data_IF_329624466373
#
_entry.id   IF_329624466373
#
_cell.length_a   1.000
_cell.length_b   1.000
_cell.length_c   1.000
_cell.angle_alpha   90.00
_cell.angle_beta   90.00
_cell.angle_gamma   90.00
#
_symmetry.space_group_name_H-M   'P 1'
#
loop_
_entity.id
_entity.type
_entity.pdbx_description
1 polymer ?
#
# COMPACT_ATOMS: atom_id res chain seq x y z
N UNK A 1 23.05 1.03 63.49
CA UNK A 1 21.91 1.68 63.30
C UNK A 1 22.33 1.74 61.40
N UNK A 2 21.16 0.75 60.89
CA UNK A 2 20.90 1.06 59.21
C UNK A 2 19.82 1.58 58.67
N UNK A 3 20.30 2.48 57.29
CA UNK A 3 19.68 3.23 56.71
C UNK A 3 20.11 2.54 55.25
N UNK A 4 18.21 1.90 55.00
CA UNK A 4 18.06 1.31 53.78
C UNK A 4 18.52 2.80 52.86
N UNK A 5 18.33 2.35 51.19
CA UNK A 5 18.55 2.62 50.22
C UNK A 5 17.26 2.40 49.34
N UNK A 6 16.61 3.17 49.25
CA UNK A 6 15.21 2.21 47.89
C UNK A 6 15.51 2.73 47.10
N UNK A 7 15.81 2.31 45.85
CA UNK A 7 16.27 2.82 44.40
C UNK A 7 14.89 2.24 43.88
N UNK A 8 14.52 3.44 43.12
CA UNK A 8 13.22 3.59 42.47
C UNK A 8 13.49 3.08 41.29
N UNK A 9 13.39 1.94 40.64
CA UNK A 9 12.96 1.85 39.17
C UNK A 9 11.95 2.64 38.62
N UNK A 10 13.12 3.28 37.24
CA UNK A 10 11.96 3.59 36.61
C UNK A 10 11.37 2.60 35.28
N UNK A 11 9.58 3.41 35.38
CA UNK A 11 9.17 1.90 34.66
C UNK A 11 9.73 1.89 32.67
N UNK A 12 9.53 1.06 31.91
CA UNK A 12 10.50 0.89 31.13
C UNK A 12 9.68 1.85 30.11
N UNK A 13 9.97 2.51 29.34
CA UNK A 13 10.14 3.29 28.05
C UNK A 13 9.31 2.33 27.27
N UNK A 14 7.41 2.76 27.15
CA UNK A 14 6.82 2.09 26.32
C UNK A 14 6.84 3.21 25.06
N UNK A 15 6.95 2.08 23.79
CA UNK A 15 7.44 2.49 22.78
C UNK A 15 6.20 2.76 21.74
N UNK A 16 5.73 4.38 20.97
CA UNK A 16 4.37 4.55 20.95
C UNK A 16 4.17 4.07 19.62
N UNK A 17 4.68 3.05 18.94
CA UNK A 17 4.83 2.70 17.35
C UNK A 17 4.04 1.35 17.48
N UNK A 18 3.94 0.50 18.55
CA UNK A 18 2.97 -0.41 18.65
C UNK A 18 1.51 -0.26 18.79
N UNK A 19 0.41 0.44 19.00
CA UNK A 19 -0.55 1.13 19.39
C UNK A 19 -1.31 1.87 17.93
N UNK A 20 -0.53 2.15 17.41
CA UNK A 20 -1.26 2.50 16.12
C UNK A 20 -2.29 1.18 14.66
N UNK A 21 -1.74 0.29 15.29
CA UNK A 21 -2.16 -0.75 14.47
C UNK A 21 -4.09 -1.38 14.93
N UNK A 22 -4.13 -1.20 16.28
CA UNK A 22 -5.21 -1.87 17.37
C UNK A 22 -6.25 -1.11 16.88
N UNK A 23 -6.76 0.05 16.39
CA UNK A 23 -7.86 0.98 16.51
C UNK A 23 -8.42 0.58 15.05
N UNK A 24 -7.86 0.32 14.00
CA UNK A 24 -8.34 -0.26 12.66
C UNK A 24 -9.47 -1.40 13.13
N UNK A 25 -9.32 -2.08 13.56
CA UNK A 25 -10.22 -3.63 13.25
C UNK A 25 -11.49 -3.43 13.73
N UNK A 26 -12.16 -2.21 12.76
CA UNK A 26 -13.42 -2.02 13.12
C UNK A 26 -14.45 -3.17 11.63
N UNK A 27 -15.89 -2.61 11.47
CA UNK A 27 -16.10 -3.17 10.12
C UNK A 27 -16.09 -2.25 9.03
N UNK A 28 -15.72 -2.51 7.79
CA UNK A 28 -15.06 -2.42 6.71
C UNK A 28 -15.97 -0.76 6.44
N UNK A 29 -17.31 -0.49 6.73
CA UNK A 29 -17.79 0.70 6.43
C UNK A 29 -17.55 2.09 7.46
N UNK A 30 -17.11 1.41 8.66
CA UNK A 30 -16.64 2.29 9.78
C UNK A 30 -15.16 2.36 9.27
N UNK A 31 -14.35 2.07 8.76
CA UNK A 31 -12.39 2.24 8.11
C UNK A 31 -13.07 3.52 6.75
N UNK A 32 -13.93 2.99 6.39
CA UNK A 32 -14.29 4.14 5.24
C UNK A 32 -14.62 5.49 5.76
N UNK A 33 -16.01 5.45 6.86
CA UNK A 33 -16.24 6.32 7.63
C UNK A 33 -15.03 7.24 8.43
N UNK A 34 -13.72 6.60 8.40
CA UNK A 34 -13.26 7.41 9.40
C UNK A 34 -11.90 7.83 8.35
N UNK A 35 -11.73 7.49 6.90
CA UNK A 35 -10.97 8.23 6.40
C UNK A 35 -10.73 9.96 6.29
N UNK A 36 -9.91 10.19 5.54
CA UNK A 36 -9.66 12.12 5.57
C UNK A 36 -11.01 12.00 4.24
N UNK A 37 -11.36 13.40 4.43
CA UNK A 37 -12.17 14.01 3.92
C UNK A 37 -12.67 13.83 2.65
N UNK A 38 -11.44 14.43 2.01
CA UNK A 38 -10.93 14.19 -0.08
C UNK A 38 -10.81 12.83 -0.27
N UNK A 39 -10.44 11.45 0.56
CA UNK A 39 -11.27 9.99 0.07
C UNK A 39 -12.48 9.95 0.38
N UNK A 40 -12.83 10.23 1.10
CA UNK A 40 -14.61 9.81 1.37
C UNK A 40 -15.35 10.30 0.02
N UNK A 41 -15.12 11.86 -0.28
CA UNK A 41 -15.72 12.63 -1.40
C UNK A 41 -15.65 11.67 -2.46
N UNK A 42 -14.12 11.60 -3.26
CA UNK A 42 -13.57 10.76 -3.90
C UNK A 42 -14.38 9.15 -4.06
N UNK A 43 -14.30 8.12 -2.87
CA UNK A 43 -14.90 7.35 -2.99
C UNK A 43 -16.84 7.41 -2.77
N UNK A 44 -17.26 8.41 -2.50
CA UNK A 44 -18.75 8.22 -2.55
C UNK A 44 -19.90 7.81 -3.62
N UNK A 45 -19.32 8.03 -4.72
CA UNK A 45 -19.84 7.30 -5.90
C UNK A 45 -19.48 5.77 -6.36
N UNK A 46 -18.56 5.54 -5.51
CA UNK A 46 -18.19 4.04 -5.63
C UNK A 46 -18.50 3.10 -4.40
N UNK A 47 -19.36 3.69 -3.41
CA UNK A 47 -20.02 3.17 -2.33
C UNK A 47 -21.23 2.67 -1.97
N UNK A 48 -21.81 4.01 -2.76
CA UNK A 48 -23.53 4.00 -2.11
C UNK A 48 -24.31 3.24 -2.91
N UNK A 49 -24.10 1.86 -3.59
CA UNK A 49 -24.59 0.45 -4.02
C UNK A 49 -24.90 -0.80 -3.82
N UNK A 50 -25.40 -1.75 -3.62
CA UNK A 50 -25.11 -2.78 -3.53
C UNK A 50 -24.11 -3.67 -3.45
N UNK A 51 -23.40 -3.63 -4.54
CA UNK A 51 -22.28 -3.88 -4.36
C UNK A 51 -21.61 -3.91 -3.24
N UNK A 52 -21.17 -2.61 -2.82
CA UNK A 52 -20.47 -2.78 -1.62
C UNK A 52 -21.27 -2.70 -0.40
N UNK A 53 -22.18 -2.74 -0.55
CA UNK A 53 -22.62 -3.51 0.77
C UNK A 53 -22.46 -5.15 0.93
N UNK A 54 -22.58 -5.69 -0.52
CA UNK A 54 -22.15 -7.25 -0.30
C UNK A 54 -20.78 -7.41 -0.23
N UNK A 55 -19.71 -6.21 -0.41
CA UNK A 55 -18.66 -6.55 0.09
C UNK A 55 -18.40 -6.24 1.30
N UNK A 56 -19.09 -5.85 2.03
CA UNK A 56 -18.97 -4.99 3.33
C UNK A 56 -19.44 -6.40 4.07
N UNK A 57 -20.81 -6.56 3.91
CA UNK A 57 -20.78 -8.26 4.57
C UNK A 57 -20.01 -9.35 4.05
N UNK A 58 -19.55 -9.51 3.06
CA UNK A 58 -19.04 -10.69 2.85
C UNK A 58 -17.47 -10.54 3.59
N UNK A 59 -16.80 -9.67 3.54
CA UNK A 59 -15.61 -9.11 4.57
C UNK A 59 -15.91 -9.19 6.39
N UNK A 60 -16.04 -8.86 6.55
CA UNK A 60 -16.81 -8.50 7.74
C UNK A 60 -17.40 -9.98 8.28
N UNK A 61 -18.85 -10.84 7.47
CA UNK A 61 -18.89 -11.69 7.85
C UNK A 61 -17.80 -13.39 7.83
N UNK A 62 -16.64 -13.14 6.97
CA UNK A 62 -15.45 -13.78 7.32
C UNK A 62 -14.85 -13.54 8.44
N UNK A 63 -14.55 -12.32 9.06
CA UNK A 63 -13.93 -12.03 9.91
C UNK A 63 -14.95 -12.49 11.23
N UNK A 64 -15.95 -12.08 11.25
CA UNK A 64 -17.13 -12.46 12.36
C UNK A 64 -16.88 -13.94 12.25
N UNK A 65 -16.71 -14.82 10.93
CA UNK A 65 -16.08 -16.55 11.51
C UNK A 65 -15.11 -17.05 11.62
N UNK A 66 -14.52 -15.97 12.04
CA UNK A 66 -12.97 -16.31 12.86
C UNK A 66 -11.67 -16.51 11.79
N UNK A 67 -11.94 -16.29 10.75
CA UNK A 67 -10.96 -16.41 9.40
C UNK A 67 -9.99 -14.99 9.72
N UNK A 68 -8.75 -15.38 10.17
CA UNK A 68 -8.06 -14.10 9.76
C UNK A 68 -7.93 -13.59 8.46
N UNK A 69 -8.38 -12.41 8.15
CA UNK A 69 -8.18 -11.30 7.29
C UNK A 69 -7.40 -10.27 7.14
N UNK A 70 -6.36 -9.82 6.16
CA UNK A 70 -5.65 -9.18 6.12
C UNK A 70 -5.72 -8.06 4.95
N UNK A 71 -5.12 -7.24 4.93
CA UNK A 71 -4.54 -6.43 6.56
C UNK A 71 -6.03 -6.18 7.33
N UNK A 72 -5.73 -5.85 8.36
CA UNK A 72 -6.55 -4.91 9.27
C UNK A 72 -6.82 -4.08 9.05
N UNK A 73 -5.96 -2.88 8.98
CA UNK A 73 -5.99 -1.51 8.62
C UNK A 73 -6.29 -1.64 6.75
N UNK A 74 -7.29 -2.08 6.56
CA UNK A 74 -7.44 -2.21 4.97
C UNK A 74 -7.00 -0.79 4.05
N UNK A 75 -7.46 0.33 4.50
CA UNK A 75 -7.13 1.59 3.85
C UNK A 75 -6.00 2.43 4.37
N UNK A 76 -5.21 1.88 4.65
CA UNK A 76 -3.67 2.46 5.12
C UNK A 76 -3.27 2.83 4.65
N UNK A 77 -3.52 2.66 2.90
CA UNK A 77 -2.54 3.55 1.89
C UNK A 77 -3.07 5.16 2.17
N UNK A 78 -4.68 5.21 1.54
CA UNK A 78 -5.28 5.99 1.56
C UNK A 78 -5.24 7.17 3.19
N UNK A 79 -5.05 6.74 3.90
CA UNK A 79 -4.55 7.37 5.38
C UNK A 79 -3.41 8.35 5.45
N UNK A 80 -2.28 7.35 4.52
CA UNK A 80 -0.66 7.77 4.76
C UNK A 80 -0.31 9.01 3.65
N UNK A 81 -1.93 8.77 2.23
CA UNK A 81 -1.52 9.64 1.35
C UNK A 81 -2.81 10.53 1.19
N UNK A 82 -2.95 11.53 1.53
CA UNK A 82 -4.41 12.27 1.37
C UNK A 82 -4.43 12.58 -0.09
N UNK A 83 -5.71 13.01 -0.90
CA UNK A 83 -5.79 12.83 -2.03
C UNK A 83 -5.39 13.94 -2.74
N UNK A 84 -4.87 14.87 -2.62
CA UNK A 84 -4.16 16.21 -2.74
C UNK A 84 -2.75 16.03 -2.61
N UNK A 85 -2.65 15.45 -2.20
CA UNK A 85 -0.53 14.84 -2.02
C UNK A 85 -0.70 13.96 -3.00
N UNK A 86 -0.93 13.14 -3.49
CA UNK A 86 -1.23 12.12 -4.42
C UNK A 86 0.15 13.00 -5.77
N UNK A 87 1.23 11.94 -6.14
CA UNK A 87 1.65 12.37 -7.49
C UNK A 87 2.05 11.23 -8.31
N UNK A 88 2.13 10.12 -7.61
CA UNK A 88 2.50 8.62 -8.05
C UNK A 88 1.48 7.42 -7.50
N UNK A 89 1.09 6.45 -8.24
CA UNK A 89 0.53 5.67 -8.27
C UNK A 89 1.16 4.09 -8.77
N UNK A 90 1.15 3.51 -7.26
CA UNK A 90 1.73 2.40 -7.69
C UNK A 90 0.38 1.20 -7.37
N UNK A 91 0.22 0.52 -8.69
CA UNK A 91 -0.68 -0.96 -8.54
C UNK A 91 -0.02 -2.04 -8.29
N UNK A 92 -0.79 -2.72 -7.30
CA UNK A 92 -0.42 -3.89 -6.96
C UNK A 92 -1.88 -5.06 -7.51
N UNK A 93 -2.12 -6.33 -7.02
CA UNK A 93 -2.79 -6.92 -7.35
C UNK A 93 -4.05 -7.11 -6.08
N UNK A 94 -3.07 -8.12 -5.15
CA UNK A 94 -3.85 -8.62 -3.97
C UNK A 94 -2.70 -8.41 -2.55
N UNK A 95 -3.13 -8.28 -1.10
CA UNK A 95 -2.18 -8.39 -0.16
C UNK A 95 -1.28 -9.19 0.07
N UNK A 96 -0.26 -9.28 0.45
CA UNK A 96 0.31 -10.76 0.79
C UNK A 96 -0.73 -11.57 1.69
N UNK A 97 -0.92 -12.54 1.77
CA UNK A 97 -1.35 -13.53 2.33
C UNK A 97 -0.82 -14.21 3.51
N UNK A 98 0.84 -14.05 3.98
CA UNK A 98 1.60 -14.39 4.38
C UNK A 98 1.54 -13.84 6.24
N UNK A 99 2.68 -14.37 6.64
CA UNK A 99 2.71 -13.45 8.31
C UNK A 99 4.16 -13.71 8.28
N UNK A 100 4.94 -12.70 9.13
CA UNK A 100 6.37 -12.72 9.73
C UNK A 100 6.11 -12.56 11.48
N UNK A 101 7.59 -13.28 11.64
CA UNK A 101 7.59 -12.86 12.77
C UNK A 101 8.73 -11.49 13.69
N UNK A 102 8.03 -11.08 14.61
CA UNK A 102 9.15 -9.58 14.80
C UNK A 102 8.73 -9.86 16.23
N UNK A 103 10.19 -9.56 16.79
CA UNK A 103 9.81 -9.98 18.51
C UNK A 103 9.56 -11.21 19.22
N UNK A 104 9.21 -11.87 18.18
CA UNK A 104 8.77 -13.74 18.90
C UNK A 104 7.58 -13.35 18.46
N UNK A 105 6.67 -11.99 18.12
CA UNK A 105 4.95 -12.54 17.84
C UNK A 105 5.02 -12.56 16.55
N UNK A 106 3.97 -13.37 16.16
CA UNK A 106 3.45 -13.34 14.25
C UNK A 106 3.08 -12.51 13.95
N UNK A 107 2.67 -11.59 13.19
CA UNK A 107 2.16 -10.45 12.49
C UNK A 107 2.26 -10.45 10.63
N UNK A 108 1.20 -10.13 10.13
CA UNK A 108 0.67 -9.96 9.23
C UNK A 108 1.55 -9.06 8.30
N UNK A 109 2.23 -10.00 7.10
CA UNK A 109 2.64 -9.37 6.24
C UNK A 109 1.96 -7.86 5.58
N UNK A 110 1.09 -8.03 5.19
CA UNK A 110 0.40 -7.19 4.76
C UNK A 110 0.00 -6.07 5.54
N UNK A 111 0.22 -4.56 5.27
CA UNK A 111 -0.31 -3.69 6.31
C UNK A 111 -1.25 -2.46 5.77
N UNK A 112 -1.48 -2.75 4.60
CA UNK A 112 -2.37 -1.93 4.09
C UNK A 112 -1.91 -1.22 2.80
N UNK A 113 -0.78 -1.54 2.20
CA UNK A 113 0.32 -0.93 1.68
C UNK A 113 0.73 -1.83 0.35
N UNK A 114 0.16 -1.97 -0.76
CA UNK A 114 1.10 -2.52 -2.14
C UNK A 114 2.59 -2.78 -1.93
N UNK A 115 2.64 -3.78 -2.20
CA UNK A 115 4.74 -4.40 -2.22
C UNK A 115 4.82 -4.49 -0.48
N UNK A 116 3.98 -3.43 0.25
CA UNK A 116 5.13 -2.80 1.77
C UNK A 116 4.82 -4.50 2.94
N UNK A 117 5.68 -4.63 3.37
CA UNK A 117 5.45 -5.54 4.72
C UNK A 117 5.99 -4.67 6.00
N UNK A 118 5.49 -4.66 7.33
CA UNK A 118 6.25 -4.04 8.42
C UNK A 118 7.60 -3.97 8.87
N UNK A 119 7.80 -2.95 9.57
CA UNK A 119 9.50 -3.46 9.70
C UNK A 119 9.70 -4.70 10.48
N UNK A 120 11.09 -5.03 10.14
CA UNK A 120 11.25 -6.51 10.62
C UNK A 120 10.88 -7.33 10.10
N UNK A 121 9.38 -7.18 8.89
CA UNK A 121 9.53 -8.38 8.65
C UNK A 121 10.28 -8.71 7.21
N UNK A 122 10.35 -10.00 6.67
CA UNK A 122 11.78 -10.48 5.55
C UNK A 122 11.35 -9.78 4.44
N UNK A 123 11.92 -8.49 3.68
CA UNK A 123 11.50 -8.30 2.43
C UNK A 123 11.12 -9.05 1.36
N UNK A 124 9.84 -9.08 0.86
CA UNK A 124 9.42 -10.18 -0.34
C UNK A 124 10.60 -10.13 -1.66
N UNK A 125 10.44 -11.10 -2.18
CA UNK A 125 10.93 -11.57 -3.56
C UNK A 125 10.56 -9.91 -4.02
N UNK A 126 9.32 -10.00 -4.27
CA UNK A 126 9.03 -8.53 -5.60
C UNK A 126 9.58 -7.15 -5.16
N UNK A 127 9.57 -6.77 -3.63
CA UNK A 127 10.23 -5.97 -2.90
C UNK A 127 11.21 -5.89 -3.46
N UNK A 128 12.39 -6.64 -3.15
CA UNK A 128 13.67 -7.36 -3.38
C UNK A 128 14.10 -6.60 -5.06
N UNK A 129 13.49 -6.86 -5.34
CA UNK A 129 13.61 -6.70 -7.34
C UNK A 129 13.09 -5.27 -7.31
N UNK A 130 12.30 -4.61 -6.54
CA UNK A 130 12.07 -3.20 -6.88
C UNK A 130 12.91 -2.23 -6.74
N UNK A 131 13.65 -2.07 -5.36
CA UNK A 131 14.96 -1.63 -4.31
C UNK A 131 16.11 -2.38 -5.43
N UNK A 132 16.29 -3.49 -6.10
CA UNK A 132 17.05 -3.65 -6.95
C UNK A 132 17.13 -2.71 -7.91
N UNK A 133 16.32 -2.56 -8.95
CA UNK A 133 16.21 -1.53 -9.79
C UNK A 133 16.39 0.07 -9.41
N UNK A 134 15.32 0.09 -8.01
CA UNK A 134 16.11 1.76 -7.79
C UNK A 134 17.78 1.56 -7.62
N UNK A 135 18.04 0.15 -6.97
CA UNK A 135 19.56 0.99 -6.93
C UNK A 135 20.38 0.83 -7.90
N UNK A 136 20.19 0.43 -9.38
CA UNK A 136 20.28 0.59 -10.21
C UNK A 136 20.42 1.58 -10.95
N UNK A 137 19.15 2.73 -10.85
CA UNK A 137 19.24 3.75 -11.46
C UNK A 137 19.92 5.21 -10.64
N UNK A 138 19.86 4.78 -9.22
CA UNK A 138 20.60 5.81 -8.24
C UNK A 138 21.71 5.83 -8.23
N UNK A 139 22.60 4.40 -8.47
CA UNK A 139 23.76 3.75 -8.46
C UNK A 139 24.40 3.86 -6.64
N UNK A 140 23.10 3.24 -6.16
CA UNK A 140 22.97 2.96 -4.67
C UNK A 140 22.86 1.37 -4.47
N UNK A 141 23.69 0.88 -3.55
CA UNK A 141 23.26 -0.39 -2.58
C UNK A 141 21.51 -0.58 -2.72
N UNK A 142 21.81 -1.87 -3.09
CA UNK A 142 20.13 -2.19 -3.38
C UNK A 142 19.55 -2.46 -2.08
N UNK A 143 20.25 -2.56 -1.04
CA UNK A 143 19.87 -3.03 0.12
C UNK A 143 19.25 -2.53 0.81
N UNK A 144 17.82 -2.27 1.27
CA UNK A 144 17.33 -1.57 2.46
C UNK A 144 17.01 -2.56 3.51
N UNK A 145 17.14 -2.28 4.75
CA UNK A 145 17.31 -2.96 6.05
C UNK A 145 16.02 -3.16 5.86
N UNK A 146 14.81 -2.57 5.47
CA UNK A 146 13.30 -2.43 6.30
C UNK A 146 12.29 -2.73 4.22
N UNK A 147 11.79 -3.24 4.36
CA UNK A 147 10.24 -3.96 3.53
C UNK A 147 9.32 -2.77 3.84
N UNK A 148 9.42 -2.21 4.89
CA UNK A 148 8.04 -0.85 5.10
C UNK A 148 8.42 0.53 3.52
N UNK A 149 7.37 0.87 3.27
CA UNK A 149 7.57 1.86 2.54
C UNK A 149 6.66 3.03 2.58
N UNK A 150 6.38 3.37 4.06
CA UNK A 150 5.31 3.74 4.19
C UNK A 150 6.20 5.58 4.30
N UNK A 151 7.33 5.60 4.02
CA UNK A 151 7.79 6.49 3.56
C UNK A 151 8.00 6.91 2.53
N UNK A 152 7.52 6.76 1.04
CA UNK A 152 7.11 6.76 0.28
C UNK A 152 5.77 7.54 0.35
N UNK A 153 4.76 6.49 0.74
CA UNK A 153 3.36 7.24 1.07
C UNK A 153 3.32 8.59 1.55
N UNK A 154 3.76 8.64 2.51
CA UNK A 154 4.50 10.01 3.30
C UNK A 154 4.40 11.33 1.98
N UNK A 155 5.45 10.60 1.04
CA UNK A 155 5.78 11.55 0.04
C UNK A 155 4.93 11.69 -1.37
N UNK A 156 3.60 10.84 -1.18
CA UNK A 156 2.52 11.03 -2.50
C UNK A 156 2.94 10.25 -3.11
N UNK A 157 3.25 8.79 -2.78
CA UNK A 157 3.18 7.54 -3.39
C UNK A 157 2.08 7.12 -2.84
N UNK A 158 0.53 7.04 -3.76
CA UNK A 158 -0.45 5.85 -3.26
C UNK A 158 0.06 4.92 -3.99
N UNK A 159 0.16 3.27 -2.68
CA UNK A 159 0.15 2.41 -2.62
C UNK A 159 -1.18 1.34 -2.70
N UNK A 160 -1.39 1.01 -3.93
CA UNK A 160 -3.00 0.40 -3.64
C UNK A 160 -2.48 -0.47 -4.80
N UNK A 161 -3.66 -1.66 -3.79
CA UNK A 161 -4.25 -3.06 -4.46
C UNK A 161 -5.11 -3.03 -5.05
N UNK A 162 -6.08 -4.03 -6.12
CA UNK A 162 -6.96 -4.06 -6.88
C UNK A 162 -7.79 -4.78 -5.90
N UNK A 163 -7.35 -5.62 -5.13
CA UNK A 163 -8.17 -5.95 -3.87
C UNK A 163 -7.43 -5.72 -2.34
N UNK A 164 -8.42 -5.14 -1.59
CA UNK A 164 -7.51 -5.12 -0.64
C UNK A 164 -7.88 -5.28 0.72
N UNK A 165 -8.40 -6.64 0.50
CA UNK A 165 -8.18 -7.89 1.60
C UNK A 165 -8.13 -9.45 1.11
N UNK A 166 -7.92 -10.04 2.24
CA UNK A 166 -7.25 -11.93 1.74
C UNK A 166 -6.81 -12.16 2.85
N UNK A 167 -7.99 -13.72 2.43
CA UNK A 167 -7.88 -14.53 3.55
C UNK A 167 -6.07 -15.60 4.20
N UNK A 168 -5.84 -15.29 5.52
CA UNK A 168 -4.51 -15.51 5.91
C UNK A 168 -4.08 -16.90 4.73
N UNK A 169 -2.83 -17.05 4.51
CA UNK A 169 -2.17 -18.61 3.67
C UNK A 169 -3.21 -18.95 2.14
N UNK A 170 -4.48 -18.04 1.92
CA UNK A 170 -4.70 -18.18 0.79
C UNK A 170 -5.08 -17.19 -0.01
N UNK A 171 -4.05 -17.14 -1.02
CA UNK A 171 -3.60 -15.89 -2.29
C UNK A 171 -4.95 -15.58 -2.87
N UNK A 172 -5.26 -14.48 -3.82
CA UNK A 172 -6.61 -14.25 -4.19
C UNK A 172 -7.81 -14.69 -3.41
N UNK A 173 -8.04 -15.42 -1.89
CA UNK A 173 -9.04 -15.71 -1.89
C UNK A 173 -10.30 -14.54 -2.10
N UNK A 174 -9.98 -13.26 -2.09
CA UNK A 174 -11.10 -12.08 -2.10
C UNK A 174 -11.27 -11.36 -3.42
N UNK A 175 -10.35 -12.19 -4.29
CA UNK A 175 -10.56 -11.84 -6.08
C UNK A 175 -11.85 -12.13 -6.14
N UNK A 176 -12.37 -10.96 -6.93
CA UNK A 176 -14.00 -10.96 -7.78
C UNK A 176 -15.10 -11.20 -6.86
N UNK A 177 -14.85 -10.52 -5.93
CA UNK A 177 -15.86 -10.23 -4.46
C UNK A 177 -16.78 -9.07 -4.50
N UNK A 178 -15.55 -7.68 -5.33
CA UNK A 178 -16.16 -6.54 -5.65
C UNK A 178 -15.21 -5.35 -5.03
N UNK A 179 -13.91 -6.11 -5.13
CA UNK A 179 -12.95 -4.85 -4.43
C UNK A 179 -12.50 -4.11 -6.12
N UNK A 180 -12.44 -5.38 -6.44
CA UNK A 180 -11.90 -4.28 -8.16
C UNK A 180 -12.82 -3.15 -8.35
N UNK A 181 -14.41 -3.01 -8.27
CA UNK A 181 -15.16 -2.44 -8.94
C UNK A 181 -14.95 -1.02 -7.83
N UNK A 182 -14.78 -1.21 -7.00
CA UNK A 182 -14.53 0.09 -5.62
C UNK A 182 -12.93 0.75 -6.13
N UNK A 183 -12.05 0.11 -6.32
CA UNK A 183 -11.05 0.44 -6.59
C UNK A 183 -10.50 1.02 -8.06
N UNK A 184 -11.60 0.28 -8.68
CA UNK A 184 -11.59 0.91 -10.67
C UNK A 184 -12.10 2.61 -10.55
N UNK A 185 -13.26 2.53 -9.45
CA UNK A 185 -13.95 3.36 -9.56
C UNK A 185 -12.63 4.69 -8.60
N UNK A 186 -12.12 4.48 -7.60
CA UNK A 186 -11.62 4.98 -7.49
C UNK A 186 -9.91 5.44 -7.77
N UNK A 187 -9.77 4.85 -8.34
CA UNK A 187 -8.68 5.13 -9.45
C UNK A 187 -9.17 6.06 -10.95
N UNK A 188 -9.95 5.94 -11.17
CA UNK A 188 -11.13 6.50 -12.49
C UNK A 188 -10.80 8.34 -11.82
N UNK A 189 -11.66 8.24 -10.50
CA UNK A 189 -11.75 9.53 -9.67
C UNK A 189 -10.92 10.09 -9.38
N UNK A 190 -9.77 9.45 -8.97
CA UNK A 190 -8.40 10.15 -8.68
C UNK A 190 -8.13 11.14 -10.37
N UNK A 191 -7.70 9.94 -10.78
CA UNK A 191 -7.15 10.51 -12.42
C UNK A 191 -8.12 11.48 -12.88
N UNK A 192 -9.61 11.60 -12.66
CA UNK A 192 -9.84 12.26 -13.42
C UNK A 192 -10.16 13.92 -12.25
N UNK A 193 -9.97 14.11 -11.51
CA UNK A 193 -9.99 14.66 -10.28
C UNK A 193 -8.43 16.05 -10.51
N UNK A 194 -7.67 15.38 -11.05
CA UNK A 194 -6.09 15.34 -10.63
C UNK A 194 -4.97 15.36 -12.38
N UNK A 195 -4.89 16.35 -12.74
CA UNK A 195 -3.68 16.20 -13.76
C UNK A 195 -2.43 16.22 -13.12
N UNK A 196 -1.53 15.72 -14.52
CA UNK A 196 0.22 14.71 -14.25
C UNK A 196 0.54 14.44 -13.53
N UNK A 197 -0.78 13.14 -12.94
CA UNK A 197 0.04 12.23 -11.95
C UNK A 197 1.09 11.05 -12.77
N UNK A 198 1.66 10.55 -12.01
CA UNK A 198 2.39 8.85 -12.63
C UNK A 198 1.70 7.99 -11.96
N UNK A 199 1.51 7.02 -13.11
CA UNK A 199 1.05 5.38 -12.86
C UNK A 199 2.04 4.28 -13.56
N UNK A 200 2.53 3.97 -12.18
CA UNK A 200 3.05 2.80 -12.43
C UNK A 200 2.13 1.37 -12.39
N UNK A 201 2.64 0.50 -13.72
CA UNK A 201 1.41 -0.25 -14.32
C UNK A 201 2.51 -1.57 -14.30
N UNK A 202 2.81 -2.21 -13.49
CA UNK A 202 3.50 -3.56 -13.49
C UNK A 202 2.73 -5.15 -13.82
N UNK A 203 3.03 -5.71 -14.82
CA UNK A 203 2.44 -6.97 -14.90
C UNK A 203 1.13 -6.64 -15.27
N UNK A 204 0.48 -8.13 -16.62
CA UNK A 204 -0.98 -7.23 -17.22
C UNK A 204 -2.33 -7.45 -15.98
N UNK A 205 -1.86 -7.67 -15.14
CA UNK A 205 -3.32 -7.12 -13.92
C UNK A 205 -3.02 -5.54 -14.07
N UNK A 206 -2.13 -5.37 -13.46
CA UNK A 206 -2.14 -3.37 -13.25
C UNK A 206 -2.27 -2.63 -14.80
N UNK A 207 -1.64 -3.48 -15.97
CA UNK A 207 -1.91 -2.90 -17.05
C UNK A 207 -3.22 -2.68 -17.65
N UNK A 208 -4.24 -3.83 -17.07
CA UNK A 208 -5.90 -3.85 -17.90
C UNK A 208 -6.54 -2.35 -17.20
N UNK A 209 -6.03 -1.42 -15.89
CA UNK A 209 -6.36 -0.45 -15.55
C UNK A 209 -5.99 0.59 -16.46
N UNK A 210 -5.20 0.53 -17.26
CA UNK A 210 -4.81 1.90 -18.24
C UNK A 210 -5.64 2.56 -19.05
N UNK A 211 -7.22 2.06 -19.12
CA UNK A 211 -8.19 2.25 -19.55
C UNK A 211 -9.20 3.32 -18.85
N UNK A 212 -8.65 2.96 -17.58
CA UNK A 212 -9.25 4.16 -16.08
C UNK A 212 -8.48 5.36 -16.35
N UNK A 213 -7.76 5.66 -17.00
CA UNK A 213 -6.61 6.80 -16.94
C UNK A 213 -6.71 8.11 -17.96
N UNK A 214 -7.93 7.25 -18.80
CA UNK A 214 -8.08 8.36 -19.90
C UNK A 214 -8.58 9.73 -19.80
N UNK A 215 -8.48 10.72 -20.94
CA UNK A 215 -9.26 11.74 -20.74
C UNK A 215 -8.42 12.98 -19.72
N UNK A 216 -7.17 12.79 -19.16
CA UNK A 216 -6.72 14.04 -17.97
C UNK A 216 -5.30 12.85 -19.25
N UNK A 217 -3.74 14.11 -18.56
CA UNK A 217 -2.68 13.92 -19.04
C UNK A 217 -1.84 13.76 -17.85
N UNK A 218 -1.92 11.70 -18.00
CA UNK A 218 -0.97 11.48 -16.96
C UNK A 218 -0.06 10.87 -17.54
N UNK A 219 1.20 10.04 -16.85
CA UNK A 219 2.28 9.66 -17.53
C UNK A 219 2.01 7.92 -17.02
N UNK A 220 1.79 7.53 -18.01
CA UNK A 220 2.06 5.46 -17.55
C UNK A 220 3.03 4.98 -17.79
N UNK A 221 3.69 4.55 -17.07
CA UNK A 221 5.05 3.73 -17.04
C UNK A 221 4.54 2.33 -16.74
N UNK A 222 4.76 1.50 -17.89
CA UNK A 222 4.53 0.15 -17.88
C UNK A 222 5.10 -1.26 -17.89
N UNK A 223 5.69 -1.79 -17.30
CA UNK A 223 6.72 -3.00 -17.22
C UNK A 223 6.10 -4.33 -17.13
N UNK A 224 6.78 -5.41 -17.03
CA UNK A 224 6.47 -6.88 -16.64
C UNK A 224 6.73 -6.82 -15.18
N UNK A 225 5.90 -7.39 -14.05
CA UNK A 225 5.59 -7.59 -12.64
C UNK A 225 7.44 -8.03 -11.92
N UNK A 226 7.44 -7.32 -10.91
CA UNK A 226 8.67 -7.21 -10.55
C UNK A 226 8.61 -8.66 -9.43
N UNK A 227 8.08 -9.65 -9.66
CA UNK A 227 7.90 -11.10 -9.45
C UNK A 227 9.51 -11.85 -9.94
N UNK A 228 10.02 -12.51 -8.93
CA UNK A 228 11.06 -13.49 -9.96
C UNK A 228 10.85 -14.21 -11.09
N UNK A 229 9.61 -14.35 -11.34
CA UNK A 229 8.95 -15.18 -12.42
C UNK A 229 9.51 -13.82 -13.87
N UNK A 230 9.48 -13.07 -13.64
CA UNK A 230 8.91 -11.71 -14.40
C UNK A 230 10.02 -10.49 -14.59
N UNK A 231 10.86 -10.65 -13.27
CA UNK A 231 11.46 -9.29 -13.37
C UNK A 231 12.33 -8.91 -14.02
N UNK A 232 13.07 -9.92 -14.69
CA UNK A 232 14.33 -10.59 -15.68
C UNK A 232 13.85 -10.03 -17.17
N UNK A 233 11.84 -9.73 -17.25
CA UNK A 233 11.64 -9.96 -18.71
C UNK A 233 11.30 -8.62 -19.10
N UNK A 234 12.10 -7.53 -18.15
CA UNK A 234 12.00 -5.93 -18.92
C UNK A 234 11.11 -5.29 -17.41
N UNK A 235 11.37 -5.34 -16.23
CA UNK A 235 10.86 -4.91 -15.59
C UNK A 235 12.67 -4.40 -14.61
N UNK A 236 13.68 -4.77 -14.07
CA UNK A 236 14.98 -4.86 -14.48
C UNK A 236 15.09 -4.17 -15.34
N UNK A 237 15.75 -2.60 -15.55
CA UNK A 237 16.12 -1.73 -16.41
C UNK A 237 15.02 -0.70 -16.37
N UNK A 238 13.60 -1.00 -16.85
CA UNK A 238 12.48 -0.05 -16.87
C UNK A 238 12.78 1.01 -16.79
N UNK A 239 13.75 1.92 -15.89
CA UNK A 239 14.12 3.02 -15.27
C UNK A 239 13.07 4.18 -15.08
N UNK A 240 11.86 3.26 -14.65
CA UNK A 240 10.24 3.99 -14.26
C UNK A 240 11.00 5.04 -12.79
N UNK A 241 11.31 4.63 -12.19
CA UNK A 241 12.05 5.80 -10.79
C UNK A 241 12.67 6.72 -11.36
N UNK A 242 13.61 7.02 -12.38
CA UNK A 242 13.87 8.13 -12.93
C UNK A 242 12.83 9.36 -13.21
N UNK A 243 11.94 8.39 -14.33
CA UNK A 243 11.06 8.68 -15.11
C UNK A 243 9.86 9.26 -14.58
N UNK A 244 9.49 9.02 -13.45
CA UNK A 244 8.46 9.02 -12.43
C UNK A 244 9.15 10.68 -12.17
N UNK A 245 9.81 10.67 -11.82
CA UNK A 245 10.95 12.39 -11.09
C UNK A 245 11.15 13.11 -12.39
N UNK A 246 11.21 12.67 -13.71
CA UNK A 246 11.65 13.66 -14.51
C UNK A 246 10.46 14.18 -15.05
N UNK A 247 9.24 13.39 -14.99
CA UNK A 247 7.82 13.90 -15.31
C UNK A 247 7.25 14.95 -14.17
N UNK A 248 7.40 14.15 -12.73
CA UNK A 248 7.13 15.12 -11.97
C UNK A 248 7.89 16.47 -11.90
N UNK A 249 8.77 16.48 -11.98
CA UNK A 249 9.62 17.78 -12.25
C UNK A 249 9.65 18.66 -13.51
N UNK A 250 9.35 17.81 -14.91
CA UNK A 250 8.83 19.13 -15.78
C UNK A 250 7.18 19.60 -15.48
N UNK A 251 6.39 19.01 -14.49
CA UNK A 251 5.05 19.73 -13.94
C UNK A 251 5.15 20.31 -13.08
N UNK A 252 6.20 20.70 -12.50
CA UNK A 252 6.55 21.56 -11.29
C UNK A 252 6.42 20.82 -9.99
N UNK A 253 5.92 19.88 -9.70
CA UNK A 253 5.95 18.74 -8.66
C UNK A 253 7.06 18.43 -7.94
N UNK A 254 7.35 18.03 -6.71
CA UNK A 254 8.55 18.09 -6.39
C UNK A 254 8.80 16.12 -6.58
N UNK A 255 10.08 15.77 -6.96
CA UNK A 255 10.70 14.40 -7.17
C UNK A 255 10.15 13.69 -5.76
N UNK A 256 10.14 12.72 -5.60
CA UNK A 256 10.34 10.99 -4.72
C UNK A 256 11.41 10.90 -4.37
N UNK A 257 12.30 10.96 -2.78
CA UNK A 257 13.20 10.18 -2.74
C UNK A 257 12.90 8.82 -2.17
N UNK A 258 13.43 8.11 -3.69
CA UNK A 258 12.67 6.69 -3.76
C UNK A 258 13.89 5.77 -2.97
N UNK A 259 14.98 6.70 -2.38
CA UNK A 259 16.20 5.90 -1.03
C UNK A 259 15.81 5.99 0.12
N UNK A 260 14.50 6.99 0.58
CA UNK A 260 13.99 7.24 1.98
C UNK A 260 12.97 6.15 2.27
N UNK A 261 13.43 5.95 3.56
CA UNK A 261 12.49 4.56 4.67
C UNK A 261 11.71 5.13 4.76
#
# INVERSE_FOLDING_TARGET
MQADLFAAESPPNANPGANANANAVGPLQAQVDALPAGWRELLQPCLGNASWAALCDFVDGERAAGKPVFPHAVFHALHLTPPDSVRVVILGQDPYHGTGVVGGAEIPQAHGLAFSVPDGVKVPPSLRNIFKEIGAEYGAEPVRASGNLEGWARQGVLLLNTVLTVEQGNAASHARRGWEAVTDCLIHALAMSRPNLVFMLWGSHAQAKKALLEGKPHCVLEAPHPSPLSAHRGFLGCGHFRQANDWLERHGKPAIDWLAS
#
